data_IF_851742448458
#
_entry.id   IF_851742448458
#
_cell.length_a   1.000
_cell.length_b   1.000
_cell.length_c   1.000
_cell.angle_alpha   90.00
_cell.angle_beta   90.00
_cell.angle_gamma   90.00
#
_symmetry.space_group_name_H-M   'P 1'
#
loop_
_entity.id
_entity.type
_entity.pdbx_description
1 polymer ?
#
# COMPACT_ATOMS: atom_id res chain seq x y z
N UNK A 1 24.15 14.81 -3.21
CA UNK A 1 23.78 14.22 -4.61
C UNK A 1 22.51 15.26 -5.18
N UNK A 2 22.14 15.42 -6.67
CA UNK A 2 21.19 16.73 -7.05
C UNK A 2 19.92 16.01 -7.35
N UNK A 3 19.42 17.59 -6.80
CA UNK A 3 17.61 17.66 -7.28
C UNK A 3 16.98 16.84 -8.62
N UNK A 4 18.33 17.61 -9.61
CA UNK A 4 17.91 16.93 -11.01
C UNK A 4 17.77 14.87 -10.64
N UNK A 5 18.93 14.36 -9.92
CA UNK A 5 18.10 13.07 -10.07
C UNK A 5 17.23 12.64 -9.02
N UNK A 6 17.00 13.40 -8.14
CA UNK A 6 15.98 13.33 -7.27
C UNK A 6 14.64 13.12 -8.12
N UNK A 7 14.42 14.28 -9.08
CA UNK A 7 12.97 14.67 -9.91
C UNK A 7 13.29 13.37 -10.94
N UNK A 8 14.67 12.91 -11.90
CA UNK A 8 14.27 11.74 -12.24
C UNK A 8 13.99 10.47 -11.69
N UNK A 9 14.31 10.21 -10.49
CA UNK A 9 13.46 9.24 -9.99
C UNK A 9 12.18 9.05 -9.59
N UNK A 10 11.73 10.37 -9.07
CA UNK A 10 10.93 10.21 -8.95
C UNK A 10 9.57 10.12 -10.02
N UNK A 11 9.96 10.43 -11.24
CA UNK A 11 9.29 10.11 -12.26
C UNK A 11 8.75 8.87 -12.64
N UNK A 12 10.09 8.11 -12.92
CA UNK A 12 9.94 7.31 -13.25
C UNK A 12 9.31 6.21 -12.10
N UNK A 13 9.17 6.40 -10.77
CA UNK A 13 8.50 5.89 -9.62
C UNK A 13 7.30 6.05 -10.15
N UNK A 14 6.30 7.19 -10.01
CA UNK A 14 5.16 7.69 -10.44
C UNK A 14 4.66 6.81 -11.67
N UNK A 15 5.83 6.72 -12.86
CA UNK A 15 5.35 5.98 -14.32
C UNK A 15 5.13 4.79 -13.81
N UNK A 16 5.93 3.80 -13.01
CA UNK A 16 6.15 2.48 -12.68
C UNK A 16 4.79 1.81 -11.88
N UNK A 17 4.37 3.37 -10.52
CA UNK A 17 2.96 3.52 -10.18
C UNK A 17 1.58 3.40 -11.04
N UNK A 18 1.76 4.14 -11.86
CA UNK A 18 0.79 4.74 -12.83
C UNK A 18 0.28 3.15 -13.62
N UNK A 19 1.56 2.59 -14.36
CA UNK A 19 1.69 1.55 -14.87
C UNK A 19 0.74 0.21 -14.08
N UNK A 20 1.39 0.09 -13.06
CA UNK A 20 1.23 -0.33 -12.33
C UNK A 20 -0.21 -1.00 -12.27
N UNK A 21 -0.90 0.15 -11.49
CA UNK A 21 -2.22 0.62 -11.88
C UNK A 21 -3.33 0.53 -12.91
N UNK A 22 -2.58 0.50 -14.51
CA UNK A 22 -3.36 0.21 -15.38
C UNK A 22 -3.12 -0.80 -15.62
N UNK A 23 -2.27 -2.03 -15.19
CA UNK A 23 -2.58 -3.17 -15.43
C UNK A 23 -3.65 -3.46 -14.24
N UNK A 24 -3.36 -3.64 -12.77
CA UNK A 24 -4.27 -3.82 -11.84
C UNK A 24 -5.93 -3.66 -12.51
N UNK A 25 -5.80 -2.51 -12.74
CA UNK A 25 -7.44 -2.12 -13.30
C UNK A 25 -8.01 -2.88 -14.24
N UNK A 26 -6.67 -3.39 -15.47
CA UNK A 26 -7.43 -4.18 -16.86
C UNK A 26 -7.77 -5.76 -16.23
N UNK A 27 -6.48 -6.34 -15.28
CA UNK A 27 -6.97 -7.35 -14.73
C UNK A 27 -8.43 -7.50 -14.16
N UNK A 28 -8.41 -6.96 -12.97
CA UNK A 28 -9.95 -7.10 -12.66
C UNK A 28 -11.24 -6.51 -13.42
N UNK A 29 -11.26 -5.96 -14.63
CA UNK A 29 -12.00 -5.55 -15.26
C UNK A 29 -11.96 -6.58 -16.95
N UNK A 30 -10.90 -7.36 -16.98
CA UNK A 30 -10.90 -7.53 -18.58
C UNK A 30 -10.92 -9.14 -18.38
N UNK A 31 -9.75 -9.41 -17.42
CA UNK A 31 -8.91 -10.93 -17.02
C UNK A 31 -9.57 -11.40 -16.29
N UNK A 32 -10.85 -11.63 -15.97
CA UNK A 32 -11.80 -12.72 -14.83
C UNK A 32 -10.95 -13.66 -15.39
N UNK A 33 -10.35 -14.67 -13.96
CA UNK A 33 -9.82 -16.13 -14.44
C UNK A 33 -10.53 -16.31 -13.06
N UNK A 34 -11.89 -17.52 -13.43
CA UNK A 34 -12.46 -17.95 -12.53
C UNK A 34 -12.06 -19.44 -11.84
N UNK A 35 -10.48 -19.75 -12.36
CA UNK A 35 -9.63 -20.83 -12.25
C UNK A 35 -9.26 -20.82 -10.39
N UNK A 36 -9.75 -21.87 -10.22
CA UNK A 36 -9.87 -22.22 -8.47
C UNK A 36 -8.15 -22.85 -8.07
N UNK A 37 -7.67 -21.77 -7.41
CA UNK A 37 -6.40 -22.23 -6.50
C UNK A 37 -6.12 -23.07 -5.64
N UNK A 38 -6.82 -22.08 -4.96
CA UNK A 38 -7.39 -22.70 -3.16
C UNK A 38 -8.82 -23.17 -2.99
N UNK A 39 -8.96 -24.72 -3.32
CA UNK A 39 -10.29 -25.18 -3.38
C UNK A 39 -11.12 -24.85 -2.06
N UNK A 40 -10.27 -24.66 -0.71
CA UNK A 40 -11.07 -24.84 0.84
C UNK A 40 -11.64 -23.21 0.64
N UNK A 41 -10.80 -22.27 -0.14
CA UNK A 41 -10.95 -20.96 -0.08
C UNK A 41 -12.11 -20.43 -0.83
N UNK A 42 -12.35 -21.36 -2.05
CA UNK A 42 -12.81 -20.52 -3.54
C UNK A 42 -11.47 -19.62 -3.76
N UNK A 43 -10.53 -19.23 -3.42
CA UNK A 43 -9.40 -18.13 -4.16
C UNK A 43 -9.00 -18.32 -5.42
N UNK A 44 -9.51 -17.36 -6.14
CA UNK A 44 -9.03 -17.68 -7.62
C UNK A 44 -7.67 -16.89 -7.92
N UNK A 45 -7.17 -17.43 -9.42
CA UNK A 45 -6.23 -17.08 -9.92
C UNK A 45 -6.38 -15.47 -9.98
N UNK A 46 -7.14 -14.97 -10.29
CA UNK A 46 -7.75 -13.46 -10.28
C UNK A 46 -7.12 -12.98 -9.13
N UNK A 47 -7.73 -13.32 -7.79
CA UNK A 47 -7.43 -12.89 -6.72
C UNK A 47 -5.48 -12.58 -6.01
N UNK A 48 -5.44 -13.73 -6.50
CA UNK A 48 -3.82 -13.51 -6.24
C UNK A 48 -2.54 -12.90 -7.23
N UNK A 49 -3.40 -12.34 -8.46
CA UNK A 49 -2.70 -11.55 -9.34
C UNK A 49 -2.99 -10.25 -8.97
N UNK A 50 -4.21 -10.07 -8.29
CA UNK A 50 -4.68 -8.85 -7.74
C UNK A 50 -3.93 -8.74 -6.70
N UNK A 51 -4.06 -9.38 -5.88
CA UNK A 51 -2.97 -9.27 -4.40
C UNK A 51 -1.47 -9.23 -5.05
N UNK A 52 -1.17 -9.97 -5.65
CA UNK A 52 0.52 -9.53 -6.30
C UNK A 52 0.49 -8.23 -6.52
N UNK A 53 -0.04 -7.68 -7.29
CA UNK A 53 -0.03 -6.58 -8.07
C UNK A 53 -0.71 -5.31 -6.91
N UNK A 54 -1.20 -5.37 -6.22
CA UNK A 54 -1.52 -4.52 -4.81
C UNK A 54 -0.39 -4.25 -4.09
N UNK A 55 0.32 -5.52 -3.75
CA UNK A 55 1.97 -5.38 -3.17
C UNK A 55 2.88 -4.79 -3.52
N UNK A 56 3.29 -5.22 -5.09
CA UNK A 56 3.85 -4.29 -5.94
C UNK A 56 3.64 -3.02 -5.99
N UNK A 57 2.18 -2.26 -6.34
CA UNK A 57 2.04 -1.51 -5.77
C UNK A 57 2.45 -0.31 -4.62
N UNK A 58 2.18 -1.41 -3.74
CA UNK A 58 2.32 -0.66 -1.81
C UNK A 58 3.87 -0.46 -2.52
N UNK A 59 4.98 -1.50 -2.40
CA UNK A 59 6.64 -1.32 -2.57
C UNK A 59 6.64 -0.37 -3.44
N UNK A 60 6.18 0.06 -4.53
CA UNK A 60 6.37 1.26 -5.19
C UNK A 60 6.06 2.28 -4.51
N UNK A 61 4.78 2.65 -4.28
CA UNK A 61 4.30 3.98 -3.46
C UNK A 61 5.65 4.09 -2.23
N UNK A 62 6.14 3.22 -1.38
CA UNK A 62 7.17 3.44 -0.72
C UNK A 62 8.34 3.82 -1.12
N UNK A 63 8.48 3.16 -2.26
CA UNK A 63 9.83 3.65 -3.35
C UNK A 63 9.45 5.15 -4.00
N UNK A 64 8.62 6.17 -3.42
CA UNK A 64 8.88 7.43 -3.03
C UNK A 64 9.52 8.37 -2.41
N UNK A 65 9.80 7.27 -1.29
CA UNK A 65 10.41 8.45 -0.03
C UNK A 65 11.56 8.37 -0.13
N UNK A 66 12.42 7.81 -0.81
CA UNK A 66 14.26 7.97 -1.22
C UNK A 66 13.72 9.35 -2.32
N UNK A 67 13.50 9.36 -3.72
CA UNK A 67 13.70 10.44 -4.43
C UNK A 67 12.51 12.01 -3.70
N UNK A 68 12.22 12.27 -2.70
CA UNK A 68 11.48 12.91 -2.06
C UNK A 68 12.72 13.28 -1.00
N UNK A 69 12.97 12.09 -0.21
CA UNK A 69 14.26 12.83 0.79
C UNK A 69 15.43 13.32 -0.34
N UNK A 70 15.60 13.02 -1.04
CA UNK A 70 16.90 13.43 -1.49
C UNK A 70 16.63 15.30 -2.11
N UNK A 71 15.36 15.35 -2.96
CA UNK A 71 14.72 16.51 -2.74
C UNK A 71 14.68 17.83 -1.90
N UNK A 72 14.13 16.87 -0.95
CA UNK A 72 13.94 17.84 0.57
C UNK A 72 14.98 17.91 1.22
N UNK A 73 16.39 17.04 1.53
CA UNK A 73 17.85 17.69 1.52
C UNK A 73 18.73 18.85 0.69
N UNK A 74 18.51 19.13 0.02
CA UNK A 74 18.64 20.32 -1.05
C UNK A 74 18.05 21.32 -0.79
N UNK A 75 16.63 21.36 -1.14
CA UNK A 75 15.80 22.56 -0.81
C UNK A 75 15.23 22.68 0.11
N UNK A 76 15.17 22.23 1.47
CA UNK A 76 14.91 21.87 3.17
C UNK A 76 15.78 21.94 3.68
N UNK A 77 17.23 22.11 3.39
CA UNK A 77 18.10 21.25 4.63
C UNK A 77 17.85 21.39 5.85
N UNK A 78 17.70 22.20 6.74
CA UNK A 78 17.38 22.35 8.05
C UNK A 78 16.57 21.66 8.35
N UNK A 79 14.87 21.48 7.85
CA UNK A 79 14.20 20.33 8.00
C UNK A 79 14.10 18.86 7.15
N UNK A 80 15.12 18.59 6.48
CA UNK A 80 14.82 16.96 5.38
C UNK A 80 14.38 16.07 6.17
N UNK A 81 14.86 15.44 7.71
CA UNK A 81 14.71 14.69 7.90
C UNK A 81 13.48 14.59 9.00
N UNK A 82 13.27 15.91 9.15
CA UNK A 82 11.40 16.06 9.50
C UNK A 82 10.63 15.77 8.44
N UNK A 83 10.48 16.41 7.21
CA UNK A 83 9.72 16.29 6.28
C UNK A 83 9.55 14.43 5.71
N UNK A 84 11.27 14.24 5.53
CA UNK A 84 10.99 12.62 4.82
C UNK A 84 10.19 11.73 6.14
N UNK A 85 10.84 11.96 7.35
CA UNK A 85 9.78 11.42 8.07
C UNK A 85 8.22 11.23 8.52
N UNK A 86 7.65 12.29 8.04
CA UNK A 86 6.68 12.72 7.91
C UNK A 86 5.93 12.29 6.28
N UNK A 87 6.71 12.02 5.38
CA UNK A 87 6.32 11.85 4.38
C UNK A 87 6.32 10.58 3.96
N UNK A 88 6.78 9.53 4.41
CA UNK A 88 7.19 7.90 4.89
C UNK A 88 6.03 7.52 5.86
N UNK A 89 5.72 8.22 6.48
CA UNK A 89 4.52 7.99 7.46
C UNK A 89 2.56 8.13 6.47
N UNK A 90 3.30 9.09 5.69
CA UNK A 90 2.03 9.02 4.86
C UNK A 90 2.17 8.11 3.65
N UNK A 91 3.27 7.90 3.41
CA UNK A 91 3.48 7.23 1.98
C UNK A 91 2.66 5.26 2.41
N UNK A 92 3.08 5.60 3.99
CA UNK A 92 3.12 4.36 4.55
C UNK A 92 1.15 4.22 4.50
N UNK A 93 0.15 5.54 4.88
CA UNK A 93 -1.10 5.53 5.19
C UNK A 93 -1.23 5.43 3.78
N UNK A 94 -0.66 5.75 2.30
CA UNK A 94 -1.65 5.61 1.52
C UNK A 94 -1.58 3.88 1.19
N UNK A 95 0.07 3.45 1.18
CA UNK A 95 -0.08 2.17 1.18
C UNK A 95 -0.94 0.63 1.70
N UNK A 96 -1.04 0.92 3.47
CA UNK A 96 -2.21 0.77 3.65
C UNK A 96 -3.53 0.65 2.91
N UNK A 97 -3.95 1.80 2.54
CA UNK A 97 -5.09 1.66 1.89
C UNK A 97 -5.61 1.40 1.10
N UNK A 98 -3.92 1.05 -0.21
CA UNK A 98 -4.07 0.02 -0.81
C UNK A 98 -4.57 -1.27 -0.87
N UNK A 99 -3.64 -1.70 0.77
CA UNK A 99 -3.41 -3.00 0.63
C UNK A 99 -4.90 -3.27 1.48
N UNK A 100 -5.88 -2.32 2.47
CA UNK A 100 -6.65 -2.42 2.50
C UNK A 100 -8.11 -2.81 1.60
N UNK A 101 -8.24 -2.38 0.70
CA UNK A 101 -9.24 -2.22 -0.64
C UNK A 101 -8.70 -3.82 -1.11
N UNK A 102 -7.70 -4.27 -1.87
CA UNK A 102 -7.11 -5.02 -2.48
C UNK A 102 -6.97 -6.50 -1.90
N UNK A 103 -6.89 -6.37 -0.22
CA UNK A 103 -6.38 -7.98 0.23
C UNK A 103 -8.08 -8.36 0.51
N UNK A 104 -8.62 -7.84 0.86
CA UNK A 104 -10.28 -8.08 1.40
C UNK A 104 -10.39 -9.27 1.18
N UNK A 105 -10.69 -9.25 -0.26
CA UNK A 105 -11.30 -10.98 -0.60
C UNK A 105 -10.45 -11.46 -0.33
N UNK A 106 -9.08 -11.71 -0.44
CA UNK A 106 -8.37 -13.13 0.03
C UNK A 106 -8.43 -13.20 1.92
N UNK A 107 -8.24 -12.12 2.39
CA UNK A 107 -7.89 -12.19 4.11
C UNK A 107 -9.13 -12.42 4.84
N UNK A 108 -10.22 -12.01 4.05
CA UNK A 108 -11.27 -12.26 4.47
C UNK A 108 -11.65 -13.77 4.91
N UNK A 109 -11.77 -14.33 3.60
CA UNK A 109 -11.76 -15.74 3.48
C UNK A 109 -10.81 -16.45 3.81
N UNK A 110 -9.66 -16.25 4.01
CA UNK A 110 -8.19 -16.97 5.15
C UNK A 110 -9.21 -17.13 6.52
N UNK A 111 -9.44 -15.58 7.30
CA UNK A 111 -9.75 -15.19 8.08
C UNK A 111 -11.42 -16.55 8.77
N UNK A 112 -11.86 -16.12 7.92
CA UNK A 112 -13.52 -17.26 7.73
C UNK A 112 -12.68 -19.10 7.82
N UNK A 113 -11.67 -19.62 7.37
CA UNK A 113 -11.26 -20.37 7.54
C UNK A 113 -10.69 -21.30 9.22
N UNK A 114 -9.80 -19.82 9.57
CA UNK A 114 -9.48 -19.75 10.84
C UNK A 114 -10.50 -19.67 12.36
N UNK A 115 -11.50 -18.60 11.95
CA UNK A 115 -12.25 -18.07 13.14
C UNK A 115 -13.33 -18.67 12.87
N UNK A 116 -13.81 -19.17 11.89
CA UNK A 116 -15.34 -19.77 11.50
C UNK A 116 -16.20 -18.58 11.80
N UNK A 117 -17.95 -19.18 11.78
CA UNK A 117 -18.50 -17.69 11.66
C UNK A 117 -18.88 -17.24 13.35
N UNK A 118 -17.86 -17.59 14.32
CA UNK A 118 -18.12 -17.46 15.62
C UNK A 118 -17.71 -16.39 15.86
N UNK A 119 -17.02 -15.40 15.01
CA UNK A 119 -16.57 -13.68 14.67
C UNK A 119 -17.06 -13.24 13.33
N UNK A 120 -17.58 -11.85 13.30
CA UNK A 120 -17.37 -11.38 11.78
C UNK A 120 -15.98 -11.15 11.59
N UNK A 121 -15.39 -12.26 10.29
CA UNK A 121 -14.34 -11.82 9.60
C UNK A 121 -13.77 -10.60 8.63
N UNK A 122 -14.86 -9.66 8.13
CA UNK A 122 -14.72 -8.70 8.00
C UNK A 122 -14.74 -7.86 8.89
N UNK A 123 -15.60 -7.86 10.06
CA UNK A 123 -15.33 -6.53 11.38
C UNK A 123 -14.08 -7.00 11.97
N UNK A 124 -13.14 -7.68 12.20
CA UNK A 124 -12.09 -8.15 12.40
C UNK A 124 -11.25 -7.56 11.36
N UNK A 125 -11.12 -7.62 10.27
CA UNK A 125 -9.93 -7.66 9.36
C UNK A 125 -10.91 -5.85 9.09
N UNK A 126 -11.30 -4.87 9.39
CA UNK A 126 -11.63 -3.22 9.38
C UNK A 126 -11.10 -3.30 10.48
N UNK A 127 -11.25 -3.85 11.81
CA UNK A 127 -10.52 -3.33 12.71
C UNK A 127 -9.24 -3.35 12.84
N UNK A 128 -8.81 -4.23 12.18
CA UNK A 128 -6.99 -4.56 12.35
C UNK A 128 -6.53 -3.23 11.65
N UNK A 129 -7.15 -3.18 10.30
CA UNK A 129 -6.64 -1.73 9.70
C UNK A 129 -6.74 -0.54 9.97
N UNK A 130 -7.71 -0.51 10.65
CA UNK A 130 -8.30 0.53 11.94
C UNK A 130 -7.40 0.92 12.60
N UNK A 131 -6.90 0.22 13.23
CA UNK A 131 -6.11 0.45 14.29
C UNK A 131 -4.65 0.23 14.03
N UNK A 132 -4.18 0.06 13.08
CA UNK A 132 -2.93 0.13 11.84
C UNK A 132 -2.96 1.67 11.51
N UNK A 133 -3.75 2.15 11.34
CA UNK A 133 -4.12 3.41 10.33
C UNK A 133 -4.04 4.61 11.71
N UNK A 134 -4.50 4.30 12.75
CA UNK A 134 -4.47 4.90 14.11
C UNK A 134 -3.47 5.28 14.35
N UNK A 135 -2.70 4.72 14.44
CA UNK A 135 -1.24 4.08 14.90
C UNK A 135 -0.01 5.07 13.85
N UNK A 136 -0.39 4.78 12.65
CA UNK A 136 0.32 5.77 12.02
C UNK A 136 -0.18 7.01 11.99
N UNK A 137 -1.61 7.43 12.39
CA UNK A 137 -2.05 9.09 11.94
C UNK A 137 -0.94 9.19 13.56
N UNK A 138 -1.58 8.88 14.50
CA UNK A 138 -0.79 8.92 15.66
C UNK A 138 0.85 8.96 15.84
N UNK A 139 1.46 8.69 14.83
CA UNK A 139 2.93 9.24 14.55
C UNK A 139 3.18 9.75 14.04
N UNK A 140 2.83 10.45 12.92
CA UNK A 140 2.44 11.59 12.40
C UNK A 140 2.12 12.79 12.89
N UNK A 141 1.14 12.60 13.78
CA UNK A 141 0.93 14.07 14.89
C UNK A 141 2.06 13.97 16.23
N UNK A 142 2.72 12.93 16.82
CA UNK A 142 3.96 13.32 17.56
C UNK A 142 4.75 13.91 16.64
N UNK A 143 5.04 13.13 15.75
CA UNK A 143 6.48 14.35 14.87
C UNK A 143 6.55 15.46 14.50
N UNK A 144 4.72 15.90 14.41
CA UNK A 144 4.06 17.44 14.11
C UNK A 144 4.73 18.35 15.76
N UNK A 145 4.11 17.55 16.29
CA UNK A 145 4.36 18.26 17.93
C UNK A 145 5.37 17.88 18.52
N UNK A 146 6.97 17.86 18.38
CA UNK A 146 7.73 17.48 18.69
C UNK A 146 9.08 18.79 18.14
#
# INVERSE_FOLDING_TARGET
MSVKEGSKLLVRQISAIVITFVLLWLFMRVYIIDSIVIPLVGITVSDVIVVLLALIMAGLIKGLGRPLSMIYEESLPERAQVVSDITDHILNLVDLSVLYIYLRNMLVRILEIYIGQAANPEIIYDVIFLIVGLLMVYSIIKILTR
#
